data_IF_874576779706
#
_entry.id   IF_874576779706
#
_cell.length_a   1.000
_cell.length_b   1.000
_cell.length_c   1.000
_cell.angle_alpha   90.00
_cell.angle_beta   90.00
_cell.angle_gamma   90.00
#
_symmetry.space_group_name_H-M   'P 1'
#
loop_
_entity.id
_entity.type
_entity.pdbx_description
1 polymer ?
#
# COMPACT_ATOMS: atom_id res chain seq x y z
N UNK A 1 -13.25 -7.43 -0.60
CA UNK A 1 -13.60 -6.42 -0.32
C UNK A 1 -12.84 -5.45 -0.97
N UNK A 2 -11.89 -5.38 -2.30
CA UNK A 2 -11.44 -3.67 -2.92
C UNK A 2 -12.79 -3.56 -3.82
N UNK A 3 -13.66 -4.98 -4.09
CA UNK A 3 -14.62 -4.22 -5.36
C UNK A 3 -15.88 -3.25 -4.55
N UNK A 4 -16.37 -3.44 -3.18
CA UNK A 4 -17.03 -2.57 -2.48
C UNK A 4 -16.50 -0.88 -2.39
N UNK A 5 -15.17 -0.87 -2.32
CA UNK A 5 -14.43 0.64 -1.86
C UNK A 5 -14.00 0.82 -3.28
N UNK A 6 -13.57 0.49 -4.35
CA UNK A 6 -13.15 0.61 -5.70
C UNK A 6 -13.17 2.37 -5.81
N UNK A 7 -14.30 2.48 -5.90
CA UNK A 7 -14.63 3.91 -6.26
C UNK A 7 -14.17 4.74 -5.45
N UNK A 8 -13.73 4.71 -3.87
CA UNK A 8 -13.19 5.00 -2.62
C UNK A 8 -11.34 5.73 -3.18
N UNK A 9 -11.21 4.09 -3.54
CA UNK A 9 -9.42 3.69 -3.82
C UNK A 9 -9.10 4.49 -5.35
N UNK A 10 -10.13 4.75 -6.36
CA UNK A 10 -9.95 5.71 -7.44
C UNK A 10 -9.81 7.27 -7.26
N UNK A 11 -10.28 7.76 -6.31
CA UNK A 11 -10.53 8.83 -5.92
C UNK A 11 -9.29 9.48 -5.26
N UNK A 12 -8.94 8.51 -4.15
CA UNK A 12 -7.86 8.85 -3.28
C UNK A 12 -6.17 8.86 -4.62
N UNK A 13 -6.48 7.70 -5.54
CA UNK A 13 -5.78 7.14 -5.78
C UNK A 13 -5.48 8.44 -7.35
N UNK A 14 -6.31 9.66 -7.60
CA UNK A 14 -6.77 10.48 -8.27
C UNK A 14 -5.98 12.36 -7.25
N UNK A 15 -6.45 12.35 -6.39
CA UNK A 15 -6.46 13.15 -5.35
C UNK A 15 -4.55 13.67 -5.13
N UNK A 16 -4.12 11.86 -4.92
CA UNK A 16 -2.54 11.77 -4.46
C UNK A 16 -1.95 12.32 -5.96
N UNK A 17 -2.46 11.66 -6.91
CA UNK A 17 -1.97 12.20 -8.17
C UNK A 17 -1.56 13.35 -8.39
N UNK A 18 -2.65 14.06 -8.53
CA UNK A 18 -3.03 15.59 -8.42
C UNK A 18 -2.18 16.28 -7.63
N UNK A 19 -1.90 15.58 -6.13
CA UNK A 19 -1.40 16.51 -5.08
C UNK A 19 0.33 16.52 -5.69
N UNK A 20 0.98 14.89 -5.69
CA UNK A 20 2.51 15.09 -6.13
C UNK A 20 3.03 15.70 -7.39
N UNK A 21 2.01 15.73 -7.71
CA UNK A 21 2.32 16.36 -9.55
C UNK A 21 2.30 18.23 -9.58
N UNK A 22 1.22 18.35 -8.73
CA UNK A 22 1.36 20.22 -7.69
C UNK A 22 2.42 20.55 -7.32
N UNK A 23 2.93 19.55 -6.36
CA UNK A 23 3.66 19.90 -5.09
C UNK A 23 5.41 20.66 -5.50
N UNK A 24 5.56 21.40 -4.82
CA UNK A 24 6.60 22.37 -5.63
C UNK A 24 7.98 21.53 -5.19
N UNK A 25 8.36 20.98 -6.56
CA UNK A 25 9.67 20.62 -6.74
C UNK A 25 10.73 21.34 -5.55
N UNK A 26 11.26 20.80 -4.95
CA UNK A 26 12.21 21.65 -3.23
C UNK A 26 13.39 22.23 -4.52
N UNK A 27 14.04 23.88 -4.50
CA UNK A 27 14.85 23.68 -5.60
C UNK A 27 16.14 23.30 -4.44
N UNK A 28 16.88 22.22 -5.29
CA UNK A 28 18.05 22.21 -4.62
C UNK A 28 18.91 23.19 -4.82
N UNK A 29 19.19 24.16 -4.36
CA UNK A 29 20.26 24.48 -4.33
C UNK A 29 21.94 24.16 -3.78
N UNK A 30 22.78 24.03 -5.31
CA UNK A 30 24.04 23.43 -4.96
C UNK A 30 24.46 24.19 -3.68
N UNK A 31 25.41 23.49 -2.64
CA UNK A 31 26.18 24.14 -1.51
C UNK A 31 27.06 25.25 -2.55
N UNK A 32 26.93 26.33 -2.07
CA UNK A 32 27.80 27.15 -2.97
C UNK A 32 29.44 26.73 -1.69
N UNK A 33 30.30 26.56 -2.10
CA UNK A 33 31.55 26.51 -1.70
C UNK A 33 32.10 27.77 -1.85
N UNK A 34 32.10 28.88 -0.98
CA UNK A 34 32.63 30.08 -0.55
C UNK A 34 34.04 29.92 -0.76
N UNK A 35 34.94 30.29 -1.53
CA UNK A 35 36.25 30.20 -2.42
C UNK A 35 36.40 31.77 -1.74
N UNK A 36 37.16 32.07 -1.04
CA UNK A 36 37.81 33.46 -0.76
C UNK A 36 38.40 33.78 0.48
N UNK A 37 39.88 33.90 0.64
CA UNK A 37 40.59 34.87 0.74
C UNK A 37 40.51 35.86 1.95
N UNK A 38 41.76 35.62 2.84
CA UNK A 38 42.32 36.73 3.22
C UNK A 38 42.13 38.08 3.94
N UNK A 39 41.66 37.94 4.98
CA UNK A 39 41.50 39.31 5.50
C UNK A 39 41.59 39.64 7.17
N UNK A 40 42.61 40.37 7.44
CA UNK A 40 42.89 40.66 8.79
C UNK A 40 41.62 41.30 10.00
N UNK A 41 41.26 41.46 10.98
CA UNK A 41 41.76 42.45 12.16
C UNK A 41 39.91 42.73 12.99
N UNK A 42 39.31 42.17 14.08
CA UNK A 42 39.11 42.42 15.16
C UNK A 42 37.74 43.01 15.55
N UNK A 43 37.06 43.61 16.44
CA UNK A 43 37.06 42.55 18.05
C UNK A 43 36.15 42.09 18.12
N UNK A 44 35.94 41.80 19.07
CA UNK A 44 34.72 40.79 19.60
C UNK A 44 33.53 41.26 20.89
N UNK A 45 32.50 40.66 20.87
CA UNK A 45 31.51 41.29 22.18
C UNK A 45 30.28 41.78 22.21
N UNK A 46 28.90 41.44 22.10
CA UNK A 46 28.08 41.35 23.22
C UNK A 46 27.62 40.28 23.30
N UNK A 47 26.92 39.90 25.01
CA UNK A 47 26.39 38.94 25.13
C UNK A 47 24.82 38.91 24.91
N UNK A 48 24.04 38.38 24.75
CA UNK A 48 22.84 38.05 25.03
C UNK A 48 22.17 36.52 25.31
N UNK A 49 21.87 35.99 26.18
CA UNK A 49 21.41 34.76 26.07
C UNK A 49 19.62 34.75 26.32
N UNK A 50 19.47 34.38 24.76
CA UNK A 50 18.21 33.88 24.64
C UNK A 50 18.41 32.22 24.20
N UNK A 51 17.39 31.54 24.70
CA UNK A 51 17.60 30.31 24.12
C UNK A 51 17.25 29.47 22.94
N UNK A 52 17.98 29.78 22.05
CA UNK A 52 18.04 29.35 20.86
C UNK A 52 18.81 27.64 20.82
N UNK A 53 18.23 27.30 19.99
CA UNK A 53 17.98 25.81 19.07
C UNK A 53 19.05 25.16 19.53
N UNK A 54 18.97 23.44 19.97
CA UNK A 54 19.86 23.00 19.57
C UNK A 54 20.28 22.98 18.06
N UNK A 55 21.10 23.15 17.87
CA UNK A 55 21.60 22.91 16.39
C UNK A 55 22.73 22.06 17.07
N UNK A 56 21.73 20.93 16.53
CA UNK A 56 22.52 19.38 16.08
C UNK A 56 22.91 19.61 14.62
N UNK A 57 23.84 19.90 14.46
CA UNK A 57 23.91 19.85 12.57
C UNK A 57 23.78 18.64 12.24
N UNK A 58 22.40 19.49 11.09
CA UNK A 58 21.91 18.12 10.23
C UNK A 58 22.05 18.60 9.14
N UNK A 59 22.48 17.51 8.08
CA UNK A 59 22.44 17.89 6.80
C UNK A 59 21.00 17.99 6.39
N UNK A 60 20.94 19.14 5.77
CA UNK A 60 19.97 19.66 4.52
C UNK A 60 19.51 18.12 3.80
N UNK A 61 18.53 17.07 5.12
CA UNK A 61 18.10 16.37 4.44
C UNK A 61 16.60 17.00 3.82
N UNK A 62 16.04 17.33 2.86
CA UNK A 62 14.93 17.64 1.98
C UNK A 62 13.39 17.02 3.04
N UNK A 63 13.34 17.64 4.21
CA UNK A 63 12.04 16.92 4.74
C UNK A 63 10.89 18.04 4.09
N UNK A 64 10.41 16.93 3.61
CA UNK A 64 8.78 17.49 2.80
C UNK A 64 7.98 16.97 3.70
N UNK A 65 7.32 18.32 4.19
CA UNK A 65 5.98 18.21 5.06
C UNK A 65 5.09 18.08 4.17
N UNK A 66 4.16 17.03 4.72
CA UNK A 66 2.85 16.30 4.09
C UNK A 66 1.80 16.98 4.57
N UNK A 67 1.12 17.17 4.11
CA UNK A 67 -0.62 17.89 4.87
C UNK A 67 -0.93 16.28 5.25
N UNK A 68 -1.44 16.54 6.37
CA UNK A 68 -2.29 15.29 7.15
C UNK A 68 -3.52 14.72 6.04
N UNK A 69 -4.04 15.09 5.89
CA UNK A 69 -5.17 15.03 4.55
C UNK A 69 -4.08 13.93 3.34
N UNK A 70 -3.04 14.57 2.77
CA UNK A 70 -2.65 13.66 2.23
C UNK A 70 -1.83 12.04 2.72
N UNK A 71 -1.57 11.99 3.47
CA UNK A 71 -1.34 11.32 4.31
C UNK A 71 -2.54 10.37 5.16
N UNK A 72 -3.40 10.55 5.08
CA UNK A 72 -4.45 9.70 5.30
C UNK A 72 -4.96 9.06 3.89
N UNK A 73 -5.23 9.97 3.06
CA UNK A 73 -5.57 9.64 1.22
C UNK A 73 -4.30 8.09 1.15
N UNK A 74 -3.61 8.30 1.24
CA UNK A 74 -2.24 7.61 1.09
C UNK A 74 -3.07 5.92 2.06
N UNK A 75 -2.62 6.36 3.43
CA UNK A 75 -2.91 5.05 3.96
C UNK A 75 -4.41 4.21 3.58
N UNK A 76 -5.15 5.35 3.18
CA UNK A 76 -6.44 4.49 2.94
C UNK A 76 -6.48 4.18 1.40
N UNK A 77 -5.94 4.33 0.63
CA UNK A 77 -5.83 4.21 -0.90
C UNK A 77 -4.73 2.46 -0.61
N UNK A 78 -3.90 2.08 -0.17
CA UNK A 78 -2.78 0.95 0.62
C UNK A 78 -4.28 0.42 1.21
N UNK A 79 -4.42 0.42 1.95
CA UNK A 79 -5.61 -0.42 2.92
C UNK A 79 -6.33 -1.16 2.05
N UNK A 80 -7.09 -0.15 0.97
CA UNK A 80 -7.90 -0.67 -0.57
C UNK A 80 -7.40 -1.69 -1.28
N UNK A 81 -6.04 -1.15 -1.54
CA UNK A 81 -5.68 -1.82 -3.07
C UNK A 81 -4.77 -2.99 -2.52
N UNK A 82 -4.42 -2.99 -1.38
CA UNK A 82 -3.92 -4.44 -0.34
C UNK A 82 -4.99 -5.54 -0.84
N UNK A 83 -6.12 -4.68 -0.66
CA UNK A 83 -7.24 -6.11 -0.92
C UNK A 83 -6.82 -6.68 -2.18
N UNK A 84 -6.68 -5.99 -3.41
CA UNK A 84 -6.65 -6.78 -4.51
C UNK A 84 -5.28 -7.65 -4.48
N UNK A 85 -4.26 -6.98 -4.01
CA UNK A 85 -3.06 -7.89 -4.38
C UNK A 85 -3.32 -9.44 -3.68
N UNK A 86 -3.93 -9.13 -2.11
CA UNK A 86 -3.98 -10.58 -1.24
C UNK A 86 -5.13 -11.30 -1.98
N UNK A 87 -6.05 -11.01 -2.62
CA UNK A 87 -6.82 -11.71 -3.86
C UNK A 87 -6.32 -12.41 -4.66
N UNK A 88 -5.32 -11.55 -5.28
CA UNK A 88 -4.85 -12.27 -6.45
C UNK A 88 -3.32 -13.63 -5.58
N UNK A 89 -2.67 -13.56 -4.75
CA UNK A 89 -1.90 -14.40 -4.04
C UNK A 89 -2.36 -15.30 -3.23
N UNK A 90 -3.73 -15.20 -2.57
CA UNK A 90 -4.63 -16.47 -2.48
C UNK A 90 -4.86 -17.15 -3.99
N UNK A 91 -5.80 -16.82 -4.73
CA UNK A 91 -5.92 -17.51 -5.67
C UNK A 91 -5.17 -18.17 -6.72
N UNK A 92 -4.17 -17.38 -6.49
CA UNK A 92 -3.06 -18.25 -6.86
C UNK A 92 -2.76 -19.24 -6.37
N UNK A 93 -2.19 -19.33 -5.01
CA UNK A 93 -2.05 -20.62 -4.00
C UNK A 93 -2.73 -21.77 -3.95
N UNK A 94 -4.67 -21.01 -4.12
CA UNK A 94 -5.64 -21.85 -4.31
C UNK A 94 -5.52 -22.51 -5.71
N UNK A 95 -5.49 -21.98 -6.53
CA UNK A 95 -5.42 -22.92 -7.96
C UNK A 95 -4.24 -23.63 -7.97
N UNK A 96 -3.24 -23.23 -7.43
CA UNK A 96 -1.79 -24.07 -7.40
C UNK A 96 -2.39 -25.75 -6.53
N UNK A 97 -2.96 -25.44 -5.61
CA UNK A 97 -3.29 -26.84 -4.65
C UNK A 97 -4.35 -27.09 -5.58
N UNK A 98 -5.53 -26.53 -5.95
CA UNK A 98 -5.93 -27.08 -6.52
C UNK A 98 -5.98 -28.44 -7.92
N UNK A 99 -4.82 -27.99 -8.43
CA UNK A 99 -4.18 -29.17 -9.45
C UNK A 99 -3.50 -30.03 -8.69
N UNK A 100 -3.32 -30.36 -7.62
CA UNK A 100 -3.15 -31.85 -6.68
C UNK A 100 -4.18 -32.22 -6.88
N UNK A 101 -5.45 -31.96 -6.41
CA UNK A 101 -6.68 -32.27 -5.69
C UNK A 101 -7.46 -32.47 -7.41
N UNK A 102 -7.25 -32.73 -8.57
CA UNK A 102 -8.18 -32.02 -9.61
C UNK A 102 -9.73 -33.18 -9.26
N UNK A 103 -9.54 -34.16 -9.12
CA UNK A 103 -10.73 -35.12 -9.34
C UNK A 103 -11.82 -34.51 -8.41
N UNK A 104 -11.37 -34.01 -7.13
CA UNK A 104 -12.31 -33.56 -6.46
C UNK A 104 -12.82 -31.81 -7.00
N UNK A 105 -11.74 -30.85 -7.18
CA UNK A 105 -12.54 -30.10 -7.96
C UNK A 105 -13.17 -30.20 -9.26
N UNK A 106 -12.84 -30.92 -10.34
CA UNK A 106 -13.99 -31.36 -11.32
C UNK A 106 -15.25 -31.74 -11.20
N UNK A 107 -15.41 -32.50 -10.28
CA UNK A 107 -16.62 -32.86 -9.91
C UNK A 107 -17.48 -32.09 -9.66
N UNK A 108 -16.80 -30.76 -8.28
CA UNK A 108 -17.42 -29.39 -7.71
C UNK A 108 -18.13 -28.44 -8.99
N UNK A 109 -16.95 -28.49 -10.13
CA UNK A 109 -16.71 -27.80 -11.21
C UNK A 109 -17.64 -28.70 -11.73
N UNK A 110 -18.35 -29.96 -12.15
CA UNK A 110 -19.36 -30.32 -13.20
C UNK A 110 -20.74 -29.98 -12.16
N UNK A 111 -21.05 -29.56 -10.86
CA UNK A 111 -22.41 -30.02 -9.98
C UNK A 111 -22.80 -28.56 -10.55
N UNK A 112 -21.44 -27.28 -10.32
CA UNK A 112 -21.95 -25.97 -9.83
C UNK A 112 -21.23 -24.91 -10.97
N UNK A 113 -20.39 -25.36 -11.71
CA UNK A 113 -19.85 -24.59 -12.85
C UNK A 113 -18.37 -23.91 -11.69
N UNK A 114 -17.34 -24.15 -12.76
CA UNK A 114 -16.28 -23.24 -11.98
C UNK A 114 -16.27 -22.32 -11.19
N UNK A 115 -15.80 -22.22 -10.08
CA UNK A 115 -15.10 -20.81 -9.23
C UNK A 115 -14.26 -20.47 -10.02
N UNK A 116 -14.36 -18.83 -10.16
CA UNK A 116 -13.28 -17.89 -10.62
C UNK A 116 -13.12 -17.08 -9.92
N UNK A 117 -12.33 -16.14 -9.93
CA UNK A 117 -12.02 -14.87 -8.84
C UNK A 117 -12.97 -13.80 -9.65
N UNK A 118 -13.82 -14.06 -10.58
CA UNK A 118 -14.85 -13.16 -11.35
C UNK A 118 -16.10 -13.10 -10.64
N UNK A 119 -16.27 -15.01 -9.76
CA UNK A 119 -17.67 -15.12 -9.35
C UNK A 119 -18.24 -14.43 -8.20
N UNK A 120 -19.47 -14.93 -7.75
CA UNK A 120 -20.15 -13.65 -7.04
C UNK A 120 -20.07 -14.61 -5.67
N UNK A 121 -20.40 -13.89 -4.82
CA UNK A 121 -20.01 -13.72 -2.68
C UNK A 121 -21.12 -15.41 -2.79
N UNK A 122 -22.58 -15.29 -3.44
CA UNK A 122 -23.22 -16.21 -3.38
C UNK A 122 -23.19 -17.67 -3.86
N UNK A 123 -22.43 -17.70 -5.41
CA UNK A 123 -21.77 -18.77 -6.40
C UNK A 123 -20.50 -19.27 -5.40
N UNK A 124 -19.63 -18.61 -4.67
CA UNK A 124 -18.75 -18.54 -3.89
C UNK A 124 -19.19 -19.76 -2.81
N UNK A 125 -20.20 -19.04 -2.05
CA UNK A 125 -20.90 -19.65 -0.82
C UNK A 125 -21.47 -20.97 -0.83
N UNK A 126 -22.34 -21.43 -2.23
CA UNK A 126 -22.88 -22.52 -3.01
C UNK A 126 -22.10 -23.53 -2.95
N UNK A 127 -20.47 -22.70 -3.91
CA UNK A 127 -19.39 -23.87 -3.74
C UNK A 127 -18.75 -24.77 -3.12
N UNK A 128 -18.79 -23.54 -2.03
CA UNK A 128 -17.93 -24.09 -0.47
C UNK A 128 -18.93 -24.93 0.22
N UNK A 129 -20.19 -24.71 0.34
CA UNK A 129 -21.22 -25.80 0.77
C UNK A 129 -21.25 -27.08 0.19
N UNK A 130 -21.38 -27.24 -1.06
CA UNK A 130 -20.92 -28.62 -1.87
C UNK A 130 -19.47 -29.33 -1.65
N UNK A 131 -18.82 -28.56 -1.75
CA UNK A 131 -17.45 -29.13 -0.82
C UNK A 131 -17.61 -29.48 0.36
N UNK A 132 -18.12 -28.59 1.06
CA UNK A 132 -17.90 -29.30 2.74
C UNK A 132 -18.74 -31.03 2.93
N UNK A 133 -20.06 -30.62 2.27
CA UNK A 133 -20.88 -31.88 1.96
C UNK A 133 -19.96 -32.94 1.34
N UNK A 134 -19.53 -32.80 0.03
CA UNK A 134 -18.92 -33.91 0.21
C UNK A 134 -17.60 -34.68 0.72
N UNK A 135 -16.56 -33.52 1.20
CA UNK A 135 -15.72 -34.19 2.39
C UNK A 135 -16.36 -35.09 3.29
N UNK A 136 -17.55 -34.22 3.80
CA UNK A 136 -18.28 -34.92 5.17
C UNK A 136 -19.03 -36.15 4.84
N UNK A 137 -19.63 -36.49 3.37
CA UNK A 137 -19.54 -37.62 2.69
C UNK A 137 -18.50 -38.65 2.76
N UNK A 138 -17.12 -38.30 2.58
CA UNK A 138 -16.04 -39.13 1.94
C UNK A 138 -14.99 -39.50 2.63
N UNK A 139 -15.44 -38.73 4.23
CA UNK A 139 -14.07 -39.12 5.14
C UNK A 139 -15.58 -40.18 6.15
N UNK A 140 -16.91 -40.08 6.23
CA UNK A 140 -17.80 -41.01 6.70
C UNK A 140 -17.92 -42.34 5.72
N UNK A 141 -17.47 -42.92 4.61
CA UNK A 141 -17.13 -43.75 3.65
C UNK A 141 -15.82 -44.41 3.75
N UNK A 142 -14.88 -43.84 4.79
CA UNK A 142 -13.49 -44.58 5.21
C UNK A 142 -13.67 -45.39 6.10
#
# INVERSE_FOLDING_TARGET
>A
MFRLKKDNAMKYSKALLDYFKSSPKVPTTPPIWSDSGKGTGGPPSSLSPSPSALTLGSSPSSLISIPQRIHQMAANHLNITNNVLYSYEYWELAESLARDNNEFFNYLNTLSGPLTLHSSIAHAVQYTRQALQWIRISANVG
#
